data_IF_925692584683
#
_entry.id   IF_925692584683
#
_cell.length_a   1.000
_cell.length_b   1.000
_cell.length_c   1.000
_cell.angle_alpha   90.00
_cell.angle_beta   90.00
_cell.angle_gamma   90.00
#
_symmetry.space_group_name_H-M   'P 1'
#
loop_
_entity.id
_entity.type
_entity.pdbx_description
1 polymer ?
#
# COMPACT_ATOMS: atom_id res chain seq x y z
N UNK A 1 57.82 -57.74 -25.81
CA UNK A 1 57.35 -57.76 -24.58
C UNK A 1 56.98 -56.07 -24.41
N UNK A 2 55.84 -55.79 -24.72
CA UNK A 2 54.99 -54.80 -24.61
C UNK A 2 54.33 -54.16 -23.18
N UNK A 3 54.22 -53.34 -22.42
CA UNK A 3 53.85 -52.48 -21.25
C UNK A 3 52.62 -52.01 -21.81
N UNK A 4 52.18 -52.06 -21.12
CA UNK A 4 50.48 -51.76 -21.20
C UNK A 4 50.26 -50.23 -19.73
N UNK A 5 50.10 -49.16 -21.37
CA UNK A 5 49.46 -47.43 -20.58
C UNK A 5 47.94 -47.77 -20.01
N UNK A 6 48.61 -47.61 -18.73
CA UNK A 6 46.79 -46.79 -18.33
C UNK A 6 46.57 -45.56 -18.42
N UNK A 7 45.56 -45.25 -18.21
CA UNK A 7 45.38 -43.74 -18.71
C UNK A 7 44.06 -43.98 -17.57
N UNK A 8 44.55 -42.90 -16.71
CA UNK A 8 43.68 -42.56 -15.52
C UNK A 8 42.57 -41.55 -16.08
N UNK A 9 41.52 -41.39 -16.01
CA UNK A 9 40.43 -40.62 -16.11
C UNK A 9 40.09 -39.90 -14.97
N UNK A 10 40.30 -38.64 -15.28
CA UNK A 10 40.46 -37.54 -13.79
C UNK A 10 39.09 -37.46 -13.84
N UNK A 11 38.11 -37.64 -12.85
CA UNK A 11 36.74 -36.86 -12.98
C UNK A 11 36.65 -35.65 -12.38
N UNK A 12 36.28 -34.68 -12.90
CA UNK A 12 35.91 -33.66 -12.55
C UNK A 12 34.57 -33.05 -12.06
N UNK A 13 34.61 -32.74 -10.47
CA UNK A 13 33.21 -32.75 -9.80
C UNK A 13 33.25 -31.14 -10.15
N UNK A 14 31.99 -30.71 -11.42
CA UNK A 14 31.42 -29.40 -11.25
C UNK A 14 30.62 -28.93 -9.77
N UNK A 15 31.37 -28.15 -9.02
CA UNK A 15 30.48 -27.61 -8.02
C UNK A 15 29.60 -26.79 -8.67
N UNK A 16 28.28 -26.64 -9.00
CA UNK A 16 27.38 -25.59 -9.20
C UNK A 16 27.41 -25.11 -7.88
N UNK A 17 27.66 -23.92 -7.77
CA UNK A 17 27.54 -22.48 -6.62
C UNK A 17 26.26 -21.86 -6.72
N UNK A 18 25.04 -22.22 -6.48
CA UNK A 18 23.58 -21.43 -6.27
C UNK A 18 24.07 -20.45 -5.64
N UNK A 19 24.31 -19.20 -6.45
CA UNK A 19 24.18 -17.74 -5.67
C UNK A 19 22.82 -17.16 -6.16
N UNK A 20 22.57 -17.74 -4.74
CA UNK A 20 21.18 -17.09 -4.43
C UNK A 20 21.23 -15.35 -3.96
N UNK A 21 20.94 -14.73 -5.44
CA UNK A 21 20.93 -13.31 -5.90
C UNK A 21 19.94 -13.03 -4.50
N UNK A 22 20.43 -12.33 -3.36
CA UNK A 22 19.29 -11.67 -2.61
C UNK A 22 18.82 -10.82 -3.30
N UNK A 23 17.41 -11.04 -3.18
CA UNK A 23 16.21 -9.77 -4.22
C UNK A 23 16.79 -8.76 -3.42
N UNK A 24 17.54 -7.30 -3.90
CA UNK A 24 17.58 -6.16 -3.58
C UNK A 24 16.21 -5.88 -3.14
N UNK A 25 16.07 -5.44 -1.67
CA UNK A 25 14.60 -5.44 -0.92
C UNK A 25 14.05 -4.31 -1.71
N UNK A 26 12.26 -4.78 -1.87
CA UNK A 26 11.40 -3.81 -2.70
C UNK A 26 10.74 -2.97 -1.55
N UNK A 27 11.20 -3.66 -0.38
CA UNK A 27 10.41 -2.70 1.05
C UNK A 27 12.02 -1.93 1.43
N UNK A 28 12.40 -0.59 1.09
CA UNK A 28 13.86 0.00 1.52
C UNK A 28 13.16 1.16 2.61
N UNK A 29 13.80 1.11 3.74
CA UNK A 29 13.62 2.07 4.55
C UNK A 29 13.86 3.33 4.48
N UNK A 30 13.45 4.14 4.88
CA UNK A 30 14.46 5.83 4.73
C UNK A 30 15.04 5.96 6.44
N UNK A 31 16.17 6.77 6.70
CA UNK A 31 16.21 7.41 7.26
C UNK A 31 15.66 8.96 8.22
N UNK A 32 14.54 9.17 7.92
CA UNK A 32 13.55 10.00 7.78
C UNK A 32 12.64 10.41 8.99
N UNK A 33 12.68 8.85 10.45
CA UNK A 33 11.80 9.21 11.41
C UNK A 33 12.83 8.82 12.36
N UNK A 34 12.31 9.92 13.74
CA UNK A 34 13.00 9.62 14.85
C UNK A 34 13.62 8.31 15.32
N UNK A 35 12.50 7.04 15.12
CA UNK A 35 12.74 5.71 15.16
C UNK A 35 12.25 5.25 13.79
N UNK A 36 13.37 4.95 13.15
CA UNK A 36 13.08 4.25 11.66
C UNK A 36 12.48 3.22 11.69
N UNK A 37 12.08 2.79 10.42
CA UNK A 37 11.66 1.37 10.07
C UNK A 37 12.91 0.59 9.79
N UNK A 38 12.91 -0.76 10.46
CA UNK A 38 13.29 -1.65 10.07
C UNK A 38 12.70 -2.48 9.21
N UNK A 39 13.29 -3.46 8.30
CA UNK A 39 13.21 -4.62 7.52
C UNK A 39 13.82 -5.82 7.48
N UNK A 40 13.52 -6.81 8.17
CA UNK A 40 13.93 -7.75 8.36
C UNK A 40 13.55 -9.02 6.80
N UNK A 41 13.95 -9.58 6.20
CA UNK A 41 13.77 -10.00 5.08
C UNK A 41 13.72 -12.19 5.73
N UNK A 42 12.85 -12.62 5.76
CA UNK A 42 12.97 -14.03 6.23
C UNK A 42 12.08 -14.79 5.07
N UNK A 43 12.77 -15.69 4.41
CA UNK A 43 12.37 -16.74 3.14
C UNK A 43 11.15 -15.44 2.14
N UNK A 44 10.09 -15.39 2.12
CA UNK A 44 9.09 -14.75 1.49
C UNK A 44 8.45 -13.59 1.95
N UNK A 45 8.90 -13.57 3.45
CA UNK A 45 8.16 -12.71 4.54
C UNK A 45 9.45 -11.30 4.42
N UNK A 46 8.61 -10.16 4.46
CA UNK A 46 9.65 -8.63 4.83
C UNK A 46 8.63 -8.76 5.92
N UNK A 47 9.39 -8.77 7.56
CA UNK A 47 8.93 -8.70 8.50
C UNK A 47 9.83 -7.28 8.71
N UNK A 48 8.00 -6.02 9.10
CA UNK A 48 8.63 -4.51 9.09
C UNK A 48 8.60 -4.45 10.62
N UNK A 49 9.64 -4.03 10.84
CA UNK A 49 9.79 -3.56 12.42
C UNK A 49 9.73 -2.08 12.63
N UNK A 50 10.34 -1.82 13.97
CA UNK A 50 10.61 -0.19 14.13
C UNK A 50 9.75 0.61 14.30
N UNK A 51 9.81 1.89 13.51
CA UNK A 51 9.12 3.07 13.26
C UNK A 51 9.10 3.92 14.44
N UNK A 52 8.71 4.87 14.28
CA UNK A 52 8.40 5.85 15.66
C UNK A 52 6.47 5.68 16.17
N UNK A 53 6.31 5.08 17.34
CA UNK A 53 5.28 4.85 18.17
C UNK A 53 4.67 6.65 18.86
N UNK A 54 3.80 7.14 18.35
CA UNK A 54 3.03 8.24 19.41
C UNK A 54 1.45 8.02 19.26
N UNK A 55 1.47 7.82 20.82
CA UNK A 55 0.02 7.51 20.76
C UNK A 55 -0.48 6.07 20.56
N UNK A 56 -1.38 6.30 19.83
CA UNK A 56 -2.33 4.78 19.16
C UNK A 56 -1.28 5.06 17.47
N UNK A 57 -0.80 5.53 17.19
CA UNK A 57 -0.19 5.42 15.90
C UNK A 57 1.60 5.31 15.59
N UNK A 58 1.55 3.96 14.83
CA UNK A 58 2.54 3.97 14.70
C UNK A 58 3.03 4.20 12.97
N UNK A 59 4.12 5.18 12.76
CA UNK A 59 4.66 5.60 11.81
C UNK A 59 5.65 4.75 10.73
N UNK A 60 5.47 4.31 9.64
CA UNK A 60 6.84 4.08 8.89
C UNK A 60 7.02 4.69 8.06
N UNK A 61 8.33 4.81 7.38
CA UNK A 61 9.10 6.02 6.01
C UNK A 61 9.69 4.98 5.48
N UNK A 62 9.72 5.15 4.47
CA UNK A 62 10.16 4.45 3.00
C UNK A 62 10.77 4.71 1.99
N UNK A 63 12.05 4.69 1.51
CA UNK A 63 12.17 5.21 0.53
C UNK A 63 11.90 4.40 -0.97
N UNK A 64 11.68 2.82 -0.78
CA UNK A 64 10.51 2.17 -1.73
C UNK A 64 9.63 1.49 -0.80
N UNK A 65 8.30 1.00 -1.33
CA UNK A 65 7.49 -0.06 -0.54
C UNK A 65 6.57 -0.58 -2.18
N UNK A 66 7.46 -2.15 -2.54
CA UNK A 66 6.34 -2.29 -2.99
C UNK A 66 6.41 -3.93 -3.18
N UNK A 67 5.42 -4.68 -2.92
CA UNK A 67 5.66 -6.00 -2.31
C UNK A 67 5.09 -7.07 -3.29
N UNK A 68 6.49 -7.88 -3.91
CA UNK A 68 6.50 -8.61 -5.22
C UNK A 68 5.36 -9.85 -5.20
N UNK A 69 5.35 -10.61 -6.42
CA UNK A 69 4.23 -11.63 -6.24
C UNK A 69 4.79 -12.71 -5.56
N UNK A 70 4.14 -13.33 -5.02
CA UNK A 70 4.76 -14.35 -3.79
C UNK A 70 5.47 -14.34 -2.41
N UNK A 71 5.34 -12.58 -2.12
CA UNK A 71 6.12 -12.15 -1.25
C UNK A 71 4.69 -11.54 -0.37
N UNK A 72 5.52 -11.11 1.00
CA UNK A 72 4.60 -10.68 2.07
C UNK A 72 5.29 -9.63 2.53
N UNK A 73 4.54 -8.41 3.15
CA UNK A 73 5.29 -7.14 3.76
C UNK A 73 4.43 -7.59 5.49
N UNK A 74 5.09 -8.11 6.23
CA UNK A 74 4.27 -7.83 8.03
C UNK A 74 4.52 -7.06 8.36
N UNK A 75 3.92 -5.99 9.03
CA UNK A 75 3.84 -5.14 9.78
C UNK A 75 3.74 -5.71 11.19
N UNK A 76 4.65 -5.87 11.99
CA UNK A 76 4.93 -6.33 13.29
C UNK A 76 4.67 -5.23 14.63
N UNK A 77 3.37 -4.97 14.37
CA UNK A 77 2.42 -3.86 15.31
C UNK A 77 2.62 -4.35 16.68
N UNK A 78 2.47 -3.29 17.36
CA UNK A 78 1.87 -3.68 19.14
C UNK A 78 0.47 -3.82 19.21
N UNK A 79 0.30 -4.29 20.15
CA UNK A 79 -1.38 -4.95 20.06
C UNK A 79 -2.40 -3.37 20.80
N UNK A 80 -1.58 -1.81 21.03
CA UNK A 80 -2.59 -1.46 21.33
C UNK A 80 -2.62 0.17 20.06
N UNK A 81 -2.21 -0.38 19.47
CA UNK A 81 -2.22 0.41 17.83
C UNK A 81 -3.46 0.13 17.01
N UNK A 82 -3.93 1.95 17.03
CA UNK A 82 -5.12 1.99 16.28
C UNK A 82 -4.68 1.91 14.61
N UNK A 83 -3.57 2.37 14.45
CA UNK A 83 -3.27 3.29 13.03
C UNK A 83 -1.57 2.64 12.82
N UNK A 84 -1.65 1.85 11.76
CA UNK A 84 -0.40 2.08 11.43
C UNK A 84 -0.11 2.86 9.80
N UNK A 85 0.87 4.01 10.34
CA UNK A 85 0.99 5.20 9.11
C UNK A 85 2.14 5.14 8.10
N UNK A 86 1.94 4.70 6.89
CA UNK A 86 3.33 4.31 6.30
C UNK A 86 3.49 5.78 5.26
N UNK A 87 4.84 6.21 4.95
CA UNK A 87 4.87 6.93 3.76
C UNK A 87 6.03 6.52 2.59
N UNK A 88 5.86 6.72 1.38
CA UNK A 88 7.18 6.74 0.55
C UNK A 88 7.70 7.83 0.34
N UNK A 89 8.91 7.98 0.63
CA UNK A 89 9.45 9.27 0.39
C UNK A 89 10.15 9.09 -1.04
N UNK A 90 10.64 7.99 -1.90
CA UNK A 90 11.11 8.18 -3.05
C UNK A 90 10.54 8.13 -4.20
N UNK A 91 10.83 8.11 -5.03
CA UNK A 91 10.34 8.26 -6.60
C UNK A 91 9.81 7.11 -7.67
N UNK A 92 9.69 6.52 -6.97
CA UNK A 92 8.82 4.82 -6.98
C UNK A 92 7.69 4.74 -6.72
N UNK A 93 7.17 4.36 -7.86
CA UNK A 93 5.57 3.77 -7.63
C UNK A 93 5.26 2.55 -6.70
N UNK A 94 4.78 2.43 -6.00
CA UNK A 94 4.19 1.13 -5.14
C UNK A 94 3.65 0.34 -5.99
N UNK A 95 4.40 -1.08 -6.84
CA UNK A 95 3.96 -2.40 -6.94
C UNK A 95 3.72 -3.04 -6.24
N UNK A 96 2.48 -3.25 -5.73
CA UNK A 96 2.07 -4.40 -4.49
C UNK A 96 0.83 -5.37 -5.37
N UNK A 97 1.72 -6.22 -5.44
CA UNK A 97 1.46 -7.69 -6.59
C UNK A 97 1.67 -8.64 -5.44
N UNK A 98 1.71 -9.11 -4.30
CA UNK A 98 1.63 -9.76 -2.83
C UNK A 98 0.61 -9.24 -1.97
N UNK A 99 1.10 -10.03 -0.51
CA UNK A 99 -0.16 -9.69 0.73
C UNK A 99 0.48 -9.12 1.62
N UNK A 100 -0.16 -7.79 2.27
CA UNK A 100 0.28 -6.80 3.12
C UNK A 100 -0.92 -7.58 4.41
N UNK A 101 0.43 -7.39 5.61
CA UNK A 101 -0.23 -8.33 6.81
C UNK A 101 0.45 -7.37 7.71
N UNK A 102 -1.02 -7.86 8.61
CA UNK A 102 -0.07 -6.79 10.60
C UNK A 102 -0.19 -7.94 10.92
N UNK A 103 0.14 -8.12 12.20
CA UNK A 103 0.33 -9.27 13.12
C UNK A 103 -0.66 -8.79 14.29
N UNK A 104 -0.74 -7.53 14.85
CA UNK A 104 -2.16 -7.32 15.57
C UNK A 104 -2.79 -6.18 14.64
N UNK A 105 -4.61 -6.12 15.17
CA UNK A 105 -5.47 -5.33 14.61
C UNK A 105 -5.18 -4.06 14.70
N UNK A 106 -4.98 -3.07 13.36
CA UNK A 106 -4.52 -1.81 13.25
C UNK A 106 -5.45 -1.37 11.85
N UNK A 107 -5.59 0.06 11.54
CA UNK A 107 -5.84 0.63 10.35
C UNK A 107 -4.99 0.75 9.49
N UNK A 108 -4.43 0.50 8.18
CA UNK A 108 -3.37 0.63 7.08
C UNK A 108 -3.30 1.84 6.26
N UNK A 109 -2.82 2.66 6.83
CA UNK A 109 -2.70 3.91 5.67
C UNK A 109 -1.24 4.00 4.90
N UNK A 110 -1.21 3.59 3.60
CA UNK A 110 -0.31 4.13 2.39
C UNK A 110 -0.37 4.81 1.34
N UNK A 111 0.62 5.99 1.83
CA UNK A 111 0.81 7.21 1.11
C UNK A 111 1.91 6.83 0.26
N UNK A 112 1.88 6.94 -1.35
CA UNK A 112 3.07 7.32 -2.38
C UNK A 112 2.81 8.17 -3.32
N UNK A 113 3.14 9.08 -3.24
CA UNK A 113 2.97 10.77 -3.85
C UNK A 113 3.22 9.95 -5.81
N UNK A 114 4.32 9.10 -6.04
CA UNK A 114 4.16 8.81 -7.49
C UNK A 114 3.00 7.97 -7.85
N UNK A 115 2.01 7.16 -6.97
CA UNK A 115 1.28 6.15 -7.68
C UNK A 115 1.25 5.15 -6.82
N UNK A 116 0.45 3.91 -6.90
CA UNK A 116 0.11 2.70 -6.12
C UNK A 116 -0.83 2.13 -7.34
N UNK A 117 -0.31 0.92 -7.80
CA UNK A 117 -0.74 -0.39 -8.50
C UNK A 117 -0.78 -1.49 -7.82
N UNK A 118 -2.07 -1.89 -7.40
CA UNK A 118 -2.41 -3.35 -6.83
C UNK A 118 -2.76 -4.17 -8.21
N UNK A 119 -1.28 -5.08 -8.40
CA UNK A 119 -1.48 -6.23 -9.22
C UNK A 119 -2.35 -7.72 -8.90
N UNK A 120 -2.20 -8.53 -10.07
CA UNK A 120 -3.30 -9.52 -10.13
C UNK A 120 -3.02 -10.61 -8.33
N UNK A 121 -2.09 -10.95 -7.96
CA UNK A 121 -1.96 -11.09 -7.04
C UNK A 121 -2.26 -10.12 -5.56
N UNK A 122 -2.16 -9.34 -5.28
CA UNK A 122 -2.33 -8.33 -4.57
C UNK A 122 -3.62 -9.08 -3.36
N UNK A 123 -3.03 -9.09 -1.78
CA UNK A 123 -3.86 -9.07 -0.82
C UNK A 123 -3.53 -8.28 0.21
N UNK A 124 -4.55 -7.98 0.79
CA UNK A 124 -5.06 -7.55 1.91
C UNK A 124 -4.82 -8.73 3.03
N UNK A 125 -4.10 -9.06 4.11
CA UNK A 125 -4.38 -10.16 5.61
C UNK A 125 -3.99 -9.32 6.61
N UNK A 126 -5.11 -8.80 7.17
CA UNK A 126 -5.03 -7.96 8.72
C UNK A 126 -6.74 -7.77 8.93
N UNK A 127 -6.91 -7.75 10.26
CA UNK A 127 -8.03 -6.83 10.85
C UNK A 127 -8.13 -5.39 10.67
N UNK A 128 -8.86 -4.73 9.83
CA UNK A 128 -8.69 -3.25 10.35
C UNK A 128 -9.42 -2.69 8.75
N UNK A 129 -9.28 -0.97 8.99
CA UNK A 129 -9.79 -0.33 7.82
C UNK A 129 -8.35 -0.05 6.65
N UNK A 130 -8.68 0.15 5.66
CA UNK A 130 -7.27 0.64 4.73
C UNK A 130 -7.82 1.61 3.64
N UNK A 131 -6.36 2.31 4.30
CA UNK A 131 -6.19 3.73 3.20
C UNK A 131 -5.84 3.44 1.87
N UNK A 132 -5.09 3.63 0.59
CA UNK A 132 -3.81 4.05 0.12
C UNK A 132 -4.35 5.23 -0.88
N UNK A 133 -3.15 6.17 -0.40
CA UNK A 133 -3.34 7.51 -1.27
C UNK A 133 -2.13 7.88 -1.84
N UNK A 134 -2.08 8.70 -2.67
CA UNK A 134 -1.29 9.42 -3.83
C UNK A 134 -1.17 10.63 -3.29
N UNK A 135 -1.57 11.48 -2.02
CA UNK A 135 -1.42 12.08 -1.65
C UNK A 135 0.16 12.97 -1.00
N UNK A 136 0.43 13.76 -1.19
CA UNK A 136 1.66 14.01 -0.59
C UNK A 136 2.32 14.16 1.11
N UNK A 137 1.14 14.79 1.53
CA UNK A 137 1.32 14.48 3.16
C UNK A 137 -0.56 14.30 3.81
N UNK A 138 0.46 13.26 5.13
CA UNK A 138 -1.21 13.25 5.92
C UNK A 138 -0.92 14.04 7.19
N UNK A 139 -2.58 14.82 7.41
CA UNK A 139 -2.61 16.28 8.19
C UNK A 139 -3.29 15.92 9.46
N UNK A 140 -2.15 16.38 10.33
CA UNK A 140 -2.91 16.23 11.88
C UNK A 140 -3.17 17.74 12.18
N UNK A 141 -3.61 17.65 13.44
CA UNK A 141 -4.03 18.73 13.88
C UNK A 141 -2.98 20.20 13.93
N UNK A 142 -1.80 19.46 14.56
CA UNK A 142 -0.54 20.75 14.75
C UNK A 142 0.62 19.72 14.25
N UNK A 143 0.49 18.97 13.16
CA UNK A 143 1.84 18.46 12.62
C UNK A 143 1.19 17.75 11.39
N UNK A 144 2.21 17.54 10.32
CA UNK A 144 2.03 17.29 9.22
C UNK A 144 3.11 15.75 8.68
N UNK A 145 3.12 14.83 8.39
CA UNK A 145 3.51 13.86 8.18
C UNK A 145 3.87 13.45 6.35
N UNK A 146 4.49 14.32 6.09
CA UNK A 146 5.05 14.54 4.84
C UNK A 146 6.26 13.20 3.81
N UNK A 147 5.19 12.66 2.88
CA UNK A 147 6.15 11.72 1.81
C UNK A 147 6.99 12.79 0.58
N UNK A 148 6.77 14.09 0.72
CA UNK A 148 7.60 14.95 -0.27
C UNK A 148 8.54 15.97 0.03
N UNK A 149 8.50 16.25 1.67
CA UNK A 149 9.10 17.00 2.56
C UNK A 149 9.26 16.52 3.81
N UNK A 150 10.15 14.94 3.88
CA UNK A 150 10.29 14.71 4.87
C UNK A 150 10.94 15.05 6.25
N UNK A 151 10.62 14.97 7.54
CA UNK A 151 11.38 15.81 8.56
C UNK A 151 11.79 15.15 9.48
N UNK A 152 12.94 15.68 10.06
CA UNK A 152 13.42 14.07 11.17
C UNK A 152 12.94 14.64 12.21
N UNK A 153 12.09 15.97 12.47
CA UNK A 153 12.07 16.77 13.66
C UNK A 153 10.26 16.51 14.51
N UNK A 154 10.66 16.46 15.87
CA UNK A 154 9.86 15.68 16.78
C UNK A 154 8.08 15.53 16.18
N UNK A 155 7.10 14.42 15.86
CA UNK A 155 6.02 14.36 15.42
C UNK A 155 5.40 14.79 17.28
N UNK A 156 4.32 15.56 17.28
CA UNK A 156 3.85 15.55 18.24
C UNK A 156 2.34 15.44 17.70
N UNK A 157 2.04 14.43 17.57
CA UNK A 157 0.79 14.08 17.09
C UNK A 157 0.45 12.24 17.78
N UNK A 158 -0.54 12.54 19.37
CA UNK A 158 -1.21 11.77 19.87
C UNK A 158 -2.53 11.47 19.05
N UNK A 159 -3.24 12.16 17.85
CA UNK A 159 -4.35 12.79 17.72
C UNK A 159 -4.23 11.62 16.07
N UNK A 160 -5.89 11.78 15.89
CA UNK A 160 -5.99 10.58 14.39
C UNK A 160 -5.81 11.99 13.65
N UNK A 161 -5.33 10.91 12.28
CA UNK A 161 -5.46 12.03 11.24
C UNK A 161 -6.77 12.64 10.56
N UNK A 162 -6.35 13.62 9.96
CA UNK A 162 -7.13 15.17 9.65
C UNK A 162 -7.64 15.06 8.13
N UNK A 163 -6.72 14.63 7.47
CA UNK A 163 -6.65 15.10 5.64
C UNK A 163 -5.41 14.86 5.13
N UNK A 164 -5.99 14.45 3.64
CA UNK A 164 -4.67 14.20 2.89
C UNK A 164 -4.62 15.74 2.04
N UNK A 165 -2.99 15.77 2.10
CA UNK A 165 -2.84 17.04 1.32
C UNK A 165 -1.98 16.64 0.08
N UNK A 166 -2.79 16.65 -1.33
CA UNK A 166 -2.37 17.13 -2.50
C UNK A 166 -1.51 17.73 -3.07
N UNK A 167 -0.59 17.62 -3.60
CA UNK A 167 -0.07 18.58 -5.02
C UNK A 167 -0.40 18.45 -6.20
N UNK A 168 -0.31 19.60 -7.01
CA UNK A 168 -0.82 19.57 -8.47
C UNK A 168 -1.00 18.65 -9.51
N UNK A 169 -0.42 17.14 -9.16
CA UNK A 169 -0.13 16.32 -9.82
C UNK A 169 -0.49 15.05 -9.08
N UNK A 170 -1.66 14.43 -8.54
CA UNK A 170 -1.71 13.45 -8.01
C UNK A 170 -1.47 12.08 -9.26
N UNK A 171 -0.73 11.28 -8.15
CA UNK A 171 -0.79 9.95 -9.36
C UNK A 171 -2.21 9.45 -9.17
N UNK A 172 -2.07 8.36 -10.01
CA UNK A 172 -2.95 7.17 -10.15
C UNK A 172 -2.79 6.16 -8.93
N UNK A 173 -3.97 5.98 -8.52
CA UNK A 173 -4.34 4.84 -7.71
C UNK A 173 -4.92 3.55 -8.38
N UNK A 174 -4.26 2.29 -8.91
CA UNK A 174 -4.78 1.30 -9.84
C UNK A 174 -4.61 0.02 -9.06
N UNK A 175 -6.00 -1.04 -9.62
CA UNK A 175 -6.12 -2.05 -9.29
C UNK A 175 -6.20 -2.70 -10.46
N UNK A 176 -6.08 -3.83 -10.69
CA UNK A 176 -5.26 -4.86 -11.83
C UNK A 176 -5.82 -6.22 -11.04
N UNK A 177 -7.06 -6.75 -11.85
CA UNK A 177 -7.59 -7.92 -11.61
C UNK A 177 -7.16 -9.31 -10.23
N UNK A 178 -7.29 -7.92 -9.16
CA UNK A 178 -7.17 -8.55 -7.64
C UNK A 178 -8.41 -8.10 -7.01
N UNK A 179 -8.20 -9.02 -6.11
CA UNK A 179 -9.97 -8.60 -4.49
C UNK A 179 -8.73 -8.00 -3.67
N UNK A 180 -9.11 -6.84 -3.73
CA UNK A 180 -8.90 -6.13 -2.25
C UNK A 180 -10.06 -6.61 -0.94
N UNK A 181 -9.58 -7.33 -0.22
CA UNK A 181 -10.92 -7.47 0.94
C UNK A 181 -10.93 -6.73 2.46
N UNK A 182 -11.15 -6.00 2.83
CA UNK A 182 -11.21 -5.69 4.32
C UNK A 182 -11.76 -6.33 5.28
N UNK A 183 -11.29 -6.96 6.43
CA UNK A 183 -12.61 -7.91 7.39
C UNK A 183 -14.36 -6.98 8.17
N UNK A 184 -14.99 -7.49 7.94
CA UNK A 184 -16.81 -6.83 7.98
C UNK A 184 -16.37 -5.91 8.86
N UNK A 185 -17.42 -4.69 8.53
CA UNK A 185 -17.27 -3.07 9.39
C UNK A 185 -16.20 -3.13 9.16
N UNK A 186 -14.93 -3.04 8.25
CA UNK A 186 -14.21 -1.94 7.96
C UNK A 186 -14.02 -1.48 6.79
N UNK A 187 -13.55 -0.20 6.69
CA UNK A 187 -13.41 0.36 5.33
C UNK A 187 -12.65 0.75 4.79
N UNK A 188 -12.15 0.77 3.44
CA UNK A 188 -11.64 0.37 2.45
C UNK A 188 -11.45 1.59 1.49
N UNK A 189 -10.63 2.59 1.45
CA UNK A 189 -10.56 3.61 0.52
C UNK A 189 -9.17 4.22 -0.43
N UNK A 190 -9.36 4.34 -1.89
CA UNK A 190 -8.44 4.40 -2.79
C UNK A 190 -8.43 5.94 -2.95
N UNK A 191 -7.63 6.48 -2.56
CA UNK A 191 -7.89 8.22 -2.81
C UNK A 191 -6.66 8.60 -3.26
N UNK A 192 -6.59 9.08 -4.69
CA UNK A 192 -5.32 9.69 -5.60
C UNK A 192 -5.50 10.90 -6.58
N UNK A 193 -5.12 11.08 -7.74
CA UNK A 193 -5.55 11.28 -8.51
C UNK A 193 -6.31 10.23 -9.56
N UNK A 194 -5.70 9.74 -10.69
CA UNK A 194 -7.27 8.71 -11.34
C UNK A 194 -7.30 7.44 -10.22
N UNK A 195 -8.54 7.15 -9.97
CA UNK A 195 -8.49 5.51 -9.38
C UNK A 195 -9.19 4.95 -10.17
N UNK A 196 -8.50 3.81 -10.89
CA UNK A 196 -8.62 2.88 -11.94
C UNK A 196 -9.02 1.30 -11.40
N UNK A 197 -9.98 0.97 -11.81
CA UNK A 197 -10.06 -0.64 -11.19
C UNK A 197 -10.57 -1.58 -12.83
N UNK A 198 -9.83 -2.38 -12.83
CA UNK A 198 -9.85 -3.15 -14.15
C UNK A 198 -9.96 -4.75 -13.77
N UNK A 199 -10.81 -5.44 -13.81
CA UNK A 199 -11.20 -6.64 -13.92
C UNK A 199 -11.00 -7.21 -12.26
N UNK A 200 -10.89 -5.89 -11.39
CA UNK A 200 -11.06 -6.93 -10.05
C UNK A 200 -11.97 -6.22 -9.38
N UNK A 201 -11.72 -6.88 -7.70
CA UNK A 201 -12.82 -6.59 -6.82
C UNK A 201 -12.69 -5.97 -5.50
N UNK A 202 -13.44 -4.66 -4.70
CA UNK A 202 -13.07 -4.55 -4.13
C UNK A 202 -14.06 -4.67 -2.82
N UNK A 203 -14.14 -5.20 -1.48
CA UNK A 203 -14.98 -5.64 -0.58
C UNK A 203 -14.96 -5.18 0.95
N UNK A 204 -15.85 -4.75 0.97
CA UNK A 204 -15.69 -4.58 3.05
C UNK A 204 -17.53 -4.66 3.16
N UNK A 205 -17.45 -5.97 3.65
CA UNK A 205 -18.87 -6.03 4.23
C UNK A 205 -19.33 -5.92 5.15
N UNK A 206 -20.32 -5.05 5.37
CA UNK A 206 -20.93 -4.63 6.85
C UNK A 206 -20.53 -2.49 6.45
N UNK A 207 -19.00 -2.57 5.87
CA UNK A 207 -18.39 -1.18 5.76
C UNK A 207 -18.66 -0.40 4.51
N UNK A 208 -17.65 0.67 4.43
CA UNK A 208 -17.50 0.99 3.27
C UNK A 208 -16.73 0.81 2.25
N UNK A 209 -16.66 0.93 0.85
CA UNK A 209 -15.91 1.40 0.21
C UNK A 209 -15.53 3.10 -0.43
N UNK A 210 -14.36 3.73 -0.41
CA UNK A 210 -14.32 5.09 -0.82
C UNK A 210 -13.98 5.08 -1.64
N UNK A 211 -14.00 5.54 -3.61
CA UNK A 211 -13.12 5.71 -4.12
C UNK A 211 -13.24 7.66 -4.82
N UNK A 212 -12.18 7.70 -5.01
CA UNK A 212 -11.93 9.33 -5.61
C UNK A 212 -10.70 9.80 -5.35
N UNK A 213 -10.47 11.14 -6.28
CA UNK A 213 -8.95 11.90 -6.25
C UNK A 213 -9.48 13.15 -6.48
N UNK A 214 -8.33 14.28 -6.82
CA UNK A 214 -7.77 15.54 -7.45
C UNK A 214 -7.11 15.44 -8.54
N UNK A 215 -7.79 16.12 -9.21
CA UNK A 215 -6.37 16.85 -10.18
C UNK A 215 -5.30 18.10 -9.93
N UNK A 216 -6.02 18.36 -8.68
CA UNK A 216 -4.60 19.16 -8.51
C UNK A 216 -4.33 19.64 -6.97
N UNK A 217 -3.71 20.38 -6.85
CA UNK A 217 -3.70 20.63 -5.44
C UNK A 217 -4.98 20.92 -4.54
N UNK A 218 -5.11 20.81 -3.16
CA UNK A 218 -5.75 20.47 -2.44
C UNK A 218 -6.14 19.85 -1.26
N UNK A 219 -6.91 19.68 -0.25
CA UNK A 219 -7.00 18.77 1.13
C UNK A 219 -8.70 18.43 0.93
N UNK A 220 -8.18 17.00 0.99
CA UNK A 220 -9.70 15.98 0.83
C UNK A 220 -9.43 15.69 2.92
N UNK A 221 -10.53 15.69 3.59
CA UNK A 221 -10.87 15.41 5.02
C UNK A 221 -10.85 14.10 5.28
N UNK A 222 -10.61 13.45 6.33
CA UNK A 222 -10.55 12.55 7.09
C UNK A 222 -11.22 11.91 8.35
N UNK A 223 -11.92 11.49 7.74
CA UNK A 223 -13.25 10.64 9.36
C UNK A 223 -12.71 9.14 9.68
N UNK A 224 -11.40 9.17 10.59
CA UNK A 224 -10.86 7.83 10.44
C UNK A 224 -10.13 7.52 8.79
N UNK A 225 -10.78 6.50 8.42
CA UNK A 225 -10.17 5.94 6.94
C UNK A 225 -11.36 6.96 5.80
N UNK A 226 -12.14 7.42 6.43
CA UNK A 226 -13.36 7.62 5.17
C UNK A 226 -12.77 8.87 4.89
N UNK A 227 -12.91 9.08 3.50
CA UNK A 227 -12.61 10.54 3.30
C UNK A 227 -13.85 11.49 2.55
N UNK A 228 -13.79 12.99 3.11
CA UNK A 228 -14.35 13.57 2.95
C UNK A 228 -13.95 15.09 2.41
N UNK A 229 -14.58 14.67 0.71
CA UNK A 229 -14.03 15.93 -0.12
C UNK A 229 -14.64 17.26 0.15
N UNK A 230 -14.09 18.11 -0.04
CA UNK A 230 -14.77 19.52 -0.01
C UNK A 230 -15.48 19.77 -1.40
N UNK A 231 -16.40 20.22 -1.21
CA UNK A 231 -17.64 20.61 -2.68
C UNK A 231 -16.79 21.46 -3.70
N UNK A 232 -15.61 22.01 -3.89
CA UNK A 232 -14.93 23.15 -4.35
C UNK A 232 -13.82 22.16 -4.67
N UNK A 233 -13.41 21.17 -4.46
CA UNK A 233 -12.74 20.30 -5.30
C UNK A 233 -12.77 20.17 -6.53
N UNK A 234 -11.35 20.04 -6.91
CA UNK A 234 -11.43 19.64 -8.52
C UNK A 234 -11.37 18.10 -8.78
N UNK A 235 -11.97 17.46 -8.71
CA UNK A 235 -11.90 16.03 -8.79
C UNK A 235 -11.51 15.48 -9.86
N UNK A 236 -10.83 14.40 -9.63
CA UNK A 236 -10.41 13.26 -10.92
C UNK A 236 -11.01 12.39 -11.41
N UNK A 237 -10.86 11.89 -12.27
CA UNK A 237 -11.78 10.48 -12.63
C UNK A 237 -11.60 9.40 -11.98
N UNK A 238 -12.73 8.40 -11.79
CA UNK A 238 -12.80 7.33 -11.31
C UNK A 238 -13.45 6.14 -12.70
N UNK A 239 -12.29 5.02 -12.68
CA UNK A 239 -12.93 3.69 -13.75
C UNK A 239 -12.58 2.78 -13.14
N UNK A 240 -13.74 1.89 -13.70
CA UNK A 240 -14.36 0.59 -13.24
C UNK A 240 -14.57 -0.02 -14.84
N UNK A 241 -13.83 -1.30 -15.13
CA UNK A 241 -13.86 -1.21 -16.01
C UNK A 241 -13.69 -3.49 -16.22
N UNK A 242 -13.93 -4.31 -17.40
CA UNK A 242 -13.36 -5.36 -17.51
C UNK A 242 -13.94 -6.08 -16.42
N UNK A 243 -15.41 -6.44 -16.25
CA UNK A 243 -15.71 -6.97 -15.00
C UNK A 243 -15.94 -6.56 -13.50
N UNK A 244 -15.43 -5.45 -13.43
CA UNK A 244 -14.89 -4.97 -11.91
C UNK A 244 -15.95 -5.03 -11.03
N UNK A 245 -15.84 -5.31 -9.56
CA UNK A 245 -16.77 -5.53 -8.87
C UNK A 245 -16.51 -4.40 -7.77
N UNK A 246 -17.75 -3.90 -7.26
CA UNK A 246 -17.56 -3.35 -5.74
C UNK A 246 -19.35 -3.85 -4.92
N UNK A 247 -18.43 -4.66 -3.53
CA UNK A 247 -19.71 -5.16 -3.12
C UNK A 247 -18.93 -5.23 -1.24
N UNK A 248 -20.30 -4.32 -0.95
CA UNK A 248 -20.37 -4.09 0.46
C UNK A 248 -21.24 -4.61 1.25
N UNK A 249 -21.86 -5.57 1.01
CA UNK A 249 -23.22 -6.11 1.45
C UNK A 249 -22.60 -7.01 2.67
N UNK A 250 -23.36 -6.32 4.04
CA UNK A 250 -22.70 -7.24 5.16
C UNK A 250 -24.27 -7.18 6.26
N UNK A 251 -24.48 -7.82 7.05
CA UNK A 251 -25.61 -7.99 8.37
C UNK A 251 -25.72 -6.45 8.61
N UNK A 252 -25.17 -5.85 8.55
CA UNK A 252 -25.48 -4.00 8.77
C UNK A 252 -25.84 -3.23 8.03
N UNK A 253 -25.96 -3.97 6.73
CA UNK A 253 -25.62 -2.82 5.33
C UNK A 253 -24.24 -2.72 4.92
N UNK A 254 -23.98 -1.69 4.14
CA UNK A 254 -22.64 -1.45 3.67
C UNK A 254 -23.15 0.27 2.63
N UNK A 255 -21.68 0.94 2.43
CA UNK A 255 -22.24 1.88 1.46
C UNK A 255 -21.10 2.26 0.45
N UNK A 256 -21.54 2.53 -0.54
CA UNK A 256 -20.09 3.07 -1.60
C UNK A 256 -20.54 4.58 -1.78
N UNK A 257 -19.04 5.05 -1.67
CA UNK A 257 -18.74 6.79 -1.98
C UNK A 257 -18.01 6.67 -3.41
N UNK A 258 -18.39 7.64 -3.87
CA UNK A 258 -17.77 7.64 -5.26
C UNK A 258 -17.72 9.65 -5.44
N UNK A 259 -16.22 9.68 -5.45
CA UNK A 259 -16.06 11.45 -5.28
C UNK A 259 -15.15 11.48 -6.70
N UNK A 260 -15.82 12.01 -7.76
CA UNK A 260 -15.47 12.16 -8.81
C UNK A 260 -15.86 12.98 -10.17
N UNK A 261 -14.73 13.70 -10.76
CA UNK A 261 -15.56 14.71 -11.70
C UNK A 261 -16.21 13.47 -13.14
N UNK A 262 -15.44 12.45 -13.33
CA UNK A 262 -16.37 11.82 -13.91
C UNK A 262 -16.37 9.85 -13.58
N UNK A 263 -17.01 9.53 -13.67
CA UNK A 263 -17.14 7.44 -13.10
C UNK A 263 -17.29 7.33 -14.62
N UNK A 264 -16.47 6.56 -14.95
CA UNK A 264 -16.30 5.56 -15.98
C UNK A 264 -16.95 4.32 -15.67
N UNK A 265 -17.89 3.67 -16.23
CA UNK A 265 -18.19 2.26 -16.09
C UNK A 265 -18.27 1.80 -17.43
N UNK A 266 -16.67 0.56 -17.84
CA UNK A 266 -16.88 0.00 -18.99
C UNK A 266 -16.52 -1.26 -18.76
N UNK A 267 -17.45 -2.20 -20.14
CA UNK A 267 -16.64 -3.39 -20.59
C UNK A 267 -16.07 -3.61 -21.24
N UNK A 268 -15.24 -4.02 -22.06
CA UNK A 268 -14.56 -4.19 -22.97
C UNK A 268 -14.57 -5.35 -23.22
N UNK A 269 -15.35 -5.74 -24.38
CA UNK A 269 -15.68 -7.39 -24.94
C UNK A 269 -14.49 -7.77 -25.51
N UNK A 270 -13.81 -8.72 -25.68
CA UNK A 270 -12.90 -9.19 -26.52
C UNK A 270 -13.47 -10.27 -27.11
N UNK A 271 -13.71 -9.77 -28.50
CA UNK A 271 -13.91 -10.57 -29.52
C UNK A 271 -13.07 -11.54 -30.20
#
# INVERSE_FOLDING_TARGET
MLKPKWSLFSLTVLHLTISTNGVSGQIIPDATLPNNSLVTPTGITFTIDGGTALGNNLFHSFQEFSVPTGTEALFNNGVNLSNIITRVTGNQVSDIDGVIKTKNSANLFLLNPNGIVFGPNAKLDFHGSFLASTANSLLFSDSIFSATNPQASPLLTINVPLGLQYGNNAAEVALQQSQLEVSPHQNLALVGGNVSIEGGTLLAPGGQVSLGGLTGAGIVGLQGIIPDFPQTSQLSNVSLSNGSLIEVAGSSGGSIKIDSNNLNLREVLNY
#
